data_IF_754477880794
#
_entry.id   IF_754477880794
#
_cell.length_a   1.000
_cell.length_b   1.000
_cell.length_c   1.000
_cell.angle_alpha   90.00
_cell.angle_beta   90.00
_cell.angle_gamma   90.00
#
_symmetry.space_group_name_H-M   'P 1'
#
loop_
_entity.id
_entity.type
_entity.pdbx_description
1 polymer ?
#
# COMPACT_ATOMS: atom_id res chain seq x y z
N UNK A 1 -33.50 28.44 12.53
CA UNK A 1 -32.62 29.35 13.10
C UNK A 1 -31.20 28.60 12.74
N UNK A 2 -30.15 28.48 11.91
CA UNK A 2 -29.04 28.27 11.80
C UNK A 2 -28.98 26.58 10.70
N UNK A 3 -29.02 26.13 10.21
CA UNK A 3 -28.68 26.58 8.89
C UNK A 3 -26.46 26.14 8.92
N UNK A 4 -25.92 25.03 8.60
CA UNK A 4 -24.41 25.04 8.08
C UNK A 4 -23.56 24.59 8.76
N UNK A 5 -22.98 23.35 9.18
CA UNK A 5 -21.48 23.31 7.34
C UNK A 5 -22.04 21.65 7.80
N UNK A 6 -21.76 20.86 6.24
CA UNK A 6 -21.14 20.95 5.38
C UNK A 6 -19.80 21.07 5.65
N UNK A 7 -19.01 20.18 5.35
CA UNK A 7 -17.55 19.67 5.41
C UNK A 7 -17.85 18.32 4.06
N UNK A 8 -18.30 19.46 3.40
CA UNK A 8 -17.29 19.13 2.19
C UNK A 8 -16.03 18.96 2.00
N UNK A 9 -15.90 18.50 1.20
CA UNK A 9 -14.55 18.22 0.62
C UNK A 9 -13.30 16.97 0.30
N UNK A 10 -13.45 16.10 -0.19
CA UNK A 10 -12.56 16.20 -1.71
C UNK A 10 -11.06 15.70 -1.21
N UNK A 11 -11.34 14.48 -1.09
CA UNK A 11 -9.93 13.85 -1.39
C UNK A 11 -10.07 12.78 -2.84
N UNK A 12 -10.91 12.67 -4.03
CA UNK A 12 -10.30 12.15 -4.97
C UNK A 12 -8.60 12.02 -4.76
N UNK A 13 -7.81 11.17 -4.65
CA UNK A 13 -6.67 11.18 -4.59
C UNK A 13 -6.72 10.03 -6.11
N UNK A 14 -6.56 11.46 -7.34
CA UNK A 14 -6.39 11.15 -8.48
C UNK A 14 -4.88 11.51 -8.11
N UNK A 15 -4.17 10.65 -8.18
CA UNK A 15 -2.59 10.50 -8.29
C UNK A 15 -2.35 10.99 -10.04
N UNK A 16 -2.97 12.22 -10.59
CA UNK A 16 -2.92 12.51 -11.95
C UNK A 16 -1.66 13.49 -11.80
N UNK A 17 -0.47 12.63 -12.48
CA UNK A 17 0.92 12.90 -12.82
C UNK A 17 1.55 14.15 -11.49
N UNK A 18 2.86 12.67 -11.97
CA UNK A 18 4.27 13.66 -12.62
C UNK A 18 5.48 12.33 -12.15
N UNK A 19 6.34 11.33 -13.05
CA UNK A 19 7.09 11.24 -13.37
C UNK A 19 7.55 10.72 -11.81
N UNK A 20 7.25 9.86 -10.92
CA UNK A 20 7.88 9.05 -10.21
C UNK A 20 8.25 7.81 -10.44
N UNK A 21 9.36 7.80 -10.41
CA UNK A 21 10.71 6.96 -10.47
C UNK A 21 10.20 5.37 -10.22
N UNK A 22 10.15 5.07 -11.51
CA UNK A 22 9.88 3.21 -11.63
C UNK A 22 8.82 2.50 -11.04
N UNK A 23 9.92 2.03 -9.89
CA UNK A 23 9.61 1.57 -8.58
C UNK A 23 8.17 1.62 -7.49
N UNK A 24 7.97 2.95 -7.65
CA UNK A 24 6.76 3.54 -6.48
C UNK A 24 5.29 3.40 -7.38
N UNK A 25 6.23 3.62 -8.58
CA UNK A 25 4.33 3.82 -9.72
C UNK A 25 3.69 1.72 -9.24
N UNK A 26 4.47 0.80 -9.84
CA UNK A 26 4.10 -0.41 -9.20
C UNK A 26 3.40 -0.67 -7.99
N UNK A 27 4.23 -0.14 -7.22
CA UNK A 27 3.92 0.02 -5.29
C UNK A 27 2.02 0.45 -5.58
N UNK A 28 1.86 1.36 -6.32
CA UNK A 28 0.93 2.22 -6.59
C UNK A 28 -0.53 1.68 -7.40
N UNK A 29 -0.13 0.32 -7.65
CA UNK A 29 -0.83 -0.38 -8.15
C UNK A 29 -1.01 -1.89 -7.63
N UNK A 30 -0.32 -1.95 -6.69
CA UNK A 30 -0.22 -2.99 -5.30
C UNK A 30 -1.98 -2.22 -5.03
N UNK A 31 -2.92 -3.83 -4.47
CA UNK A 31 -3.54 -3.63 -3.63
C UNK A 31 -3.03 -3.14 -2.16
N UNK A 32 -4.03 -1.85 -1.24
CA UNK A 32 -3.46 -1.48 -0.53
C UNK A 32 -2.90 -1.84 0.49
N UNK A 33 -3.78 -3.45 0.76
CA UNK A 33 -3.45 -4.26 1.78
C UNK A 33 -1.70 -5.33 1.49
N UNK A 34 -1.66 -5.09 0.58
CA UNK A 34 -0.16 -5.71 -0.10
C UNK A 34 0.52 -4.83 0.02
N UNK A 35 0.82 -3.50 -0.70
CA UNK A 35 1.40 -2.32 -0.48
C UNK A 35 1.74 -2.07 1.01
N UNK A 36 0.87 -2.07 1.86
CA UNK A 36 0.71 -1.29 3.53
C UNK A 36 1.72 -2.21 4.40
N UNK A 37 1.45 -3.70 3.79
CA UNK A 37 2.95 -4.54 4.53
C UNK A 37 4.42 -4.77 3.76
N UNK A 38 4.15 -4.22 2.25
CA UNK A 38 5.98 -3.92 1.67
C UNK A 38 6.34 -3.47 1.73
N UNK A 39 5.78 -1.68 2.71
CA UNK A 39 5.71 -0.12 3.03
C UNK A 39 6.77 -0.68 4.25
N UNK A 40 5.66 -0.98 5.37
CA UNK A 40 6.15 -1.33 6.56
C UNK A 40 7.77 -2.13 6.71
N UNK A 41 7.28 -2.77 5.96
CA UNK A 41 9.06 -4.11 5.58
C UNK A 41 10.16 -3.28 5.13
N UNK A 42 10.01 -2.83 3.97
CA UNK A 42 11.04 -2.29 3.18
C UNK A 42 11.38 -0.75 3.68
N UNK A 43 10.45 0.11 3.41
CA UNK A 43 10.48 1.49 4.02
C UNK A 43 11.39 1.51 5.47
N UNK A 44 10.38 1.29 6.20
CA UNK A 44 10.30 1.46 7.57
C UNK A 44 11.54 0.23 8.50
N UNK A 45 11.63 -1.00 7.65
CA UNK A 45 12.75 -2.59 8.08
C UNK A 45 11.70 -3.15 8.99
N UNK A 46 10.84 -2.98 9.22
CA UNK A 46 10.23 -3.37 10.69
C UNK A 46 9.75 -5.15 9.95
N UNK A 47 10.19 -6.15 10.99
CA UNK A 47 9.76 -7.37 11.30
C UNK A 47 8.68 -7.69 11.09
N UNK A 48 8.45 -9.19 10.72
CA UNK A 48 7.18 -10.06 10.46
C UNK A 48 6.17 -9.81 11.44
N UNK A 49 7.19 -9.61 12.94
CA UNK A 49 6.65 -9.46 14.50
C UNK A 49 6.17 -8.05 14.63
N UNK A 50 7.18 -7.36 14.45
CA UNK A 50 6.31 -5.62 14.67
C UNK A 50 4.97 -5.04 13.64
N UNK A 51 5.36 -5.72 12.37
CA UNK A 51 3.85 -5.71 11.50
C UNK A 51 2.97 -6.20 12.03
N UNK A 52 3.16 -7.94 12.51
CA UNK A 52 1.90 -7.92 12.96
C UNK A 52 1.13 -7.46 14.09
N UNK A 53 2.03 -6.77 15.48
CA UNK A 53 1.68 -5.94 16.37
C UNK A 53 0.91 -4.68 15.75
N UNK A 54 1.93 -3.98 14.59
CA UNK A 54 1.10 -2.79 14.36
C UNK A 54 -0.05 -2.61 13.95
N UNK A 55 -0.17 -3.95 12.95
CA UNK A 55 -1.46 -4.33 12.35
C UNK A 55 -2.46 -4.88 13.01
N UNK A 56 -2.30 -5.03 14.08
CA UNK A 56 -3.08 -6.49 14.71
C UNK A 56 -3.84 -7.75 13.88
N UNK A 57 -2.75 -7.96 13.17
CA UNK A 57 -2.95 -9.22 12.40
C UNK A 57 -2.30 -10.26 12.37
N UNK A 58 -2.39 -11.70 12.57
CA UNK A 58 -1.44 -12.95 12.87
C UNK A 58 -0.24 -13.22 12.22
N UNK A 59 1.24 -13.16 12.48
CA UNK A 59 1.90 -13.10 11.65
C UNK A 59 2.02 -14.36 10.79
N UNK A 60 1.26 -15.14 10.51
CA UNK A 60 0.94 -15.71 9.31
C UNK A 60 -0.11 -15.26 8.06
N UNK A 61 -0.55 -14.22 8.40
CA UNK A 61 -1.41 -13.37 7.53
C UNK A 61 -0.91 -12.46 7.23
N UNK A 62 0.23 -11.65 8.12
CA UNK A 62 1.59 -11.08 6.77
C UNK A 62 2.25 -11.43 6.30
N UNK A 63 2.81 -12.86 6.41
CA UNK A 63 4.12 -13.78 5.55
C UNK A 63 3.01 -13.95 4.48
N UNK A 64 1.79 -14.45 4.83
CA UNK A 64 0.52 -14.59 3.23
C UNK A 64 0.51 -13.43 2.49
N UNK A 65 0.21 -12.16 3.15
CA UNK A 65 0.45 -10.48 2.36
C UNK A 65 1.47 -10.64 2.15
N UNK A 66 2.68 -10.20 2.58
CA UNK A 66 3.93 -10.64 1.77
C UNK A 66 4.18 -11.19 0.67
N UNK A 67 3.95 -12.23 0.72
CA UNK A 67 3.98 -13.15 0.02
C UNK A 67 3.34 -13.05 -1.42
N UNK A 68 2.04 -12.97 -1.42
CA UNK A 68 0.74 -12.23 -2.45
C UNK A 68 1.69 -10.49 -2.86
N UNK A 69 1.71 -10.34 -2.28
CA UNK A 69 2.56 -8.49 -2.19
C UNK A 69 3.79 -8.80 -3.20
N UNK A 70 4.64 -9.50 -3.26
CA UNK A 70 5.72 -9.99 -3.85
C UNK A 70 5.42 -10.95 -5.34
N UNK A 71 4.40 -11.59 -5.26
CA UNK A 71 4.17 -11.96 -6.30
C UNK A 71 3.18 -11.05 -7.19
N UNK A 72 2.75 -10.02 -6.80
CA UNK A 72 1.99 -8.97 -7.28
C UNK A 72 2.59 -8.17 -8.24
N UNK A 73 3.97 -7.59 -7.20
CA UNK A 73 5.04 -6.78 -7.77
C UNK A 73 5.83 -7.31 -9.03
N UNK A 74 6.18 -8.81 -8.71
CA UNK A 74 6.60 -9.35 -10.16
C UNK A 74 5.99 -9.62 -11.14
N UNK A 75 5.04 -10.27 -11.08
CA UNK A 75 3.78 -10.24 -12.29
C UNK A 75 3.92 -8.42 -12.96
N UNK A 76 3.72 -7.58 -12.17
CA UNK A 76 3.47 -6.06 -12.62
C UNK A 76 5.09 -6.07 -13.39
N UNK A 77 6.42 -6.25 -12.53
CA UNK A 77 7.52 -5.96 -13.50
C UNK A 77 8.07 -7.17 -14.14
N UNK A 78 7.14 -8.27 -14.58
CA UNK A 78 7.27 -9.12 -15.51
C UNK A 78 6.51 -8.54 -16.92
N UNK A 79 5.55 -7.81 -16.34
CA UNK A 79 4.39 -7.28 -17.47
C UNK A 79 5.33 -6.08 -18.74
N UNK A 80 6.35 -5.50 -17.96
CA UNK A 80 7.11 -4.62 -18.56
C UNK A 80 7.64 -4.79 -20.23
N UNK A 81 7.45 -4.37 -20.99
CA UNK A 81 7.70 -4.41 -22.13
C UNK A 81 9.24 -3.89 -22.47
#
# INVERSE_FOLDING_TARGET
RHQHTSLSSTEPLCTCQEEASDGLEYMHRLKEKSRLVLSLYYLENLTVAEISIALDIPAGTVKSRLYKARQELKTLLDNTP
#
